data_IF_454504304116
#
_entry.id   IF_454504304116
#
_cell.length_a   1.000
_cell.length_b   1.000
_cell.length_c   1.000
_cell.angle_alpha   90.00
_cell.angle_beta   90.00
_cell.angle_gamma   90.00
#
_symmetry.space_group_name_H-M   'P 1'
#
loop_
_entity.id
_entity.type
_entity.pdbx_description
1 polymer ?
#
# COMPACT_ATOMS: atom_id res chain seq x y z
N UNK A 1 -10.82 27.48 -8.79
CA UNK A 1 -11.05 25.95 -8.40
C UNK A 1 -10.38 24.99 -9.73
N UNK A 2 -9.12 24.49 -9.34
CA UNK A 2 -8.47 23.77 -9.64
C UNK A 2 -8.54 22.55 -9.57
N UNK A 3 -9.43 21.16 -9.17
CA UNK A 3 -9.44 20.04 -9.00
C UNK A 3 -10.49 19.28 -9.81
N UNK A 4 -9.90 19.37 -11.63
CA UNK A 4 -10.46 18.81 -12.48
C UNK A 4 -10.25 18.75 -13.75
N UNK A 5 -8.88 18.61 -13.58
CA UNK A 5 -8.15 18.48 -14.97
C UNK A 5 -6.78 17.34 -15.16
N UNK A 6 -6.67 16.73 -13.62
CA UNK A 6 -6.09 15.29 -13.73
C UNK A 6 -6.74 13.92 -13.90
N UNK A 7 -8.21 13.77 -13.75
CA UNK A 7 -8.81 12.56 -13.72
C UNK A 7 -8.97 12.21 -15.30
N UNK A 8 -8.66 12.81 -16.20
CA UNK A 8 -9.04 12.24 -17.68
C UNK A 8 -7.89 11.78 -18.68
N UNK A 9 -6.93 12.20 -17.95
CA UNK A 9 -5.63 11.32 -18.63
C UNK A 9 -5.04 10.44 -18.47
N UNK A 10 -5.10 9.54 -16.92
CA UNK A 10 -4.73 8.44 -16.04
C UNK A 10 -5.57 7.20 -16.15
N UNK A 11 -6.86 7.23 -16.73
CA UNK A 11 -7.67 6.50 -16.77
C UNK A 11 -7.45 5.50 -17.89
N UNK A 12 -6.03 5.54 -18.49
CA UNK A 12 -5.57 4.95 -20.05
C UNK A 12 -4.70 3.80 -19.30
N UNK A 13 -4.03 3.69 -17.99
CA UNK A 13 -2.88 2.57 -17.56
C UNK A 13 -3.82 1.09 -17.84
N UNK A 14 -2.80 0.05 -18.51
CA UNK A 14 -3.28 -1.26 -18.67
C UNK A 14 -3.45 -1.90 -17.29
N UNK A 15 -5.23 -1.83 -17.15
CA UNK A 15 -5.57 -3.17 -16.13
C UNK A 15 -4.26 -4.29 -16.16
N UNK A 16 -3.58 -4.82 -16.47
CA UNK A 16 -2.67 -6.11 -16.55
C UNK A 16 -1.46 -5.50 -15.42
N UNK A 17 -0.80 -3.98 -16.12
CA UNK A 17 0.67 -3.86 -15.11
C UNK A 17 -0.36 -3.66 -13.86
N UNK A 18 -1.64 -2.39 -13.57
CA UNK A 18 -2.30 -2.65 -12.61
C UNK A 18 -1.93 -4.49 -11.42
N UNK A 19 -2.43 -5.25 -12.08
CA UNK A 19 -2.73 -6.96 -11.42
C UNK A 19 -1.26 -6.77 -10.94
N UNK A 20 -0.27 -6.91 -12.18
CA UNK A 20 0.87 -7.63 -11.85
C UNK A 20 1.42 -7.07 -10.81
N UNK A 21 1.45 -5.42 -10.26
CA UNK A 21 2.09 -5.06 -9.40
C UNK A 21 1.50 -5.30 -8.06
N UNK A 22 -0.10 -5.46 -8.16
CA UNK A 22 -0.48 -5.93 -6.86
C UNK A 22 -0.11 -7.12 -6.56
N UNK A 23 -0.22 -8.22 -7.09
CA UNK A 23 0.18 -9.55 -7.61
C UNK A 23 1.58 -9.58 -6.50
N UNK A 24 2.63 -8.41 -6.94
CA UNK A 24 4.22 -8.54 -6.40
C UNK A 24 3.84 -7.89 -4.75
N UNK A 25 3.33 -7.15 -5.00
CA UNK A 25 2.40 -5.96 -3.29
C UNK A 25 2.77 -7.02 -2.33
N UNK A 26 1.32 -7.64 -3.11
CA UNK A 26 0.34 -9.20 -2.16
C UNK A 26 1.54 -10.32 -1.92
N UNK A 27 2.67 -10.74 -3.01
CA UNK A 27 3.19 -11.82 -2.29
C UNK A 27 4.33 -11.33 -1.81
N UNK A 28 5.50 -10.20 -1.55
CA UNK A 28 6.13 -9.25 -0.68
C UNK A 28 5.38 -9.13 0.64
N UNK A 29 3.79 -8.92 0.55
CA UNK A 29 3.44 -9.04 2.31
C UNK A 29 3.18 -10.00 2.94
N UNK A 30 2.73 -10.93 1.87
CA UNK A 30 2.58 -12.25 2.42
C UNK A 30 4.01 -13.27 2.52
N UNK A 31 5.27 -12.86 1.82
CA UNK A 31 6.44 -13.35 2.34
C UNK A 31 7.12 -12.80 3.37
N UNK A 32 6.84 -12.65 4.06
CA UNK A 32 7.50 -12.51 5.63
C UNK A 32 8.02 -11.12 5.16
N UNK A 33 8.16 -10.24 4.23
CA UNK A 33 9.04 -9.06 4.44
C UNK A 33 8.42 -8.28 5.58
N UNK A 34 7.49 -7.92 5.84
CA UNK A 34 6.68 -7.13 6.83
C UNK A 34 6.22 -7.17 7.99
N UNK A 35 7.66 -7.66 8.91
CA UNK A 35 7.70 -7.66 10.39
C UNK A 35 7.96 -5.85 11.03
N UNK A 36 8.43 -5.50 10.21
CA UNK A 36 9.19 -4.25 11.04
C UNK A 36 7.79 -2.89 10.84
N UNK A 37 7.67 -2.12 11.95
CA UNK A 37 7.19 -1.02 11.77
C UNK A 37 7.75 -0.08 10.08
N UNK A 38 8.83 -0.12 10.15
CA UNK A 38 9.68 1.01 8.98
C UNK A 38 9.26 0.13 7.52
N UNK A 39 9.19 -1.14 7.71
CA UNK A 39 8.81 -2.00 6.43
C UNK A 39 7.58 -1.57 5.51
N UNK A 40 6.74 -1.61 6.55
CA UNK A 40 5.37 -1.10 6.56
C UNK A 40 5.00 0.10 6.16
N UNK A 41 5.59 1.08 6.86
CA UNK A 41 5.80 2.39 6.42
C UNK A 41 6.22 2.69 4.91
N UNK A 42 7.22 2.02 4.62
CA UNK A 42 7.74 2.29 3.21
C UNK A 42 6.65 1.57 2.32
N UNK A 43 6.15 0.62 2.75
CA UNK A 43 5.28 0.26 1.57
C UNK A 43 4.02 0.56 1.34
N UNK A 44 3.60 1.65 2.58
CA UNK A 44 2.14 2.45 2.70
C UNK A 44 2.74 3.69 1.57
N UNK A 45 4.01 4.43 1.59
CA UNK A 45 4.54 5.61 0.56
C UNK A 45 4.62 4.67 -0.83
N UNK A 46 4.95 3.29 -1.06
CA UNK A 46 5.41 2.90 -2.40
C UNK A 46 3.41 3.05 -2.95
N UNK A 47 2.46 2.70 -2.45
CA UNK A 47 1.70 2.30 -2.48
C UNK A 47 0.59 4.33 -2.97
N UNK A 48 0.93 4.86 -2.08
CA UNK A 48 0.49 6.26 -2.31
C UNK A 48 1.16 6.94 -3.50
N UNK A 49 2.32 6.69 -3.52
CA UNK A 49 3.24 6.84 -5.26
C UNK A 49 2.60 6.18 -6.53
N UNK A 50 2.47 5.30 -6.10
CA UNK A 50 1.01 4.43 -7.29
C UNK A 50 -0.11 4.76 -7.29
N UNK A 51 -0.66 5.42 -6.64
CA UNK A 51 -2.11 5.39 -6.98
C UNK A 51 -1.66 7.30 -7.53
N UNK A 52 -0.60 8.16 -7.02
CA UNK A 52 -0.54 9.44 -7.37
C UNK A 52 -0.04 9.32 -8.85
N UNK A 53 0.78 8.35 -9.37
CA UNK A 53 1.15 8.14 -10.82
C UNK A 53 -0.21 7.21 -11.34
N UNK A 54 -1.57 6.83 -10.79
CA UNK A 54 -2.29 6.22 -11.65
C UNK A 54 -2.29 5.10 -11.57
N UNK A 55 -0.75 4.34 -11.28
CA UNK A 55 -0.75 2.74 -11.92
C UNK A 55 -1.40 2.03 -11.15
N UNK A 56 -2.58 2.62 -9.95
CA UNK A 56 -3.23 2.12 -8.83
C UNK A 56 -4.56 2.86 -9.20
N UNK A 57 -5.46 2.17 -8.51
CA UNK A 57 -7.12 2.23 -8.77
C UNK A 57 -7.38 2.35 -6.89
N UNK A 58 -8.29 3.32 -6.77
CA UNK A 58 -8.63 4.49 -5.23
C UNK A 58 -9.17 2.80 -4.78
N UNK A 59 -10.08 2.05 -5.21
CA UNK A 59 -10.48 0.57 -4.46
C UNK A 59 -8.93 -0.51 -4.43
N UNK A 60 -8.40 -0.51 -5.51
CA UNK A 60 -7.15 -1.17 -4.88
C UNK A 60 -6.09 -0.76 -3.93
N UNK A 61 -5.95 0.90 -3.70
CA UNK A 61 -4.95 1.15 -3.24
C UNK A 61 -5.80 1.18 -1.39
N UNK A 62 -7.25 1.34 -1.34
CA UNK A 62 -8.01 1.07 -0.40
C UNK A 62 -7.58 -0.18 0.15
N UNK A 63 -7.80 -1.46 -0.26
CA UNK A 63 -7.77 -2.96 -0.34
C UNK A 63 -6.12 -3.17 0.60
N UNK A 64 -5.55 -2.14 -0.20
CA UNK A 64 -4.19 -2.69 0.08
C UNK A 64 -3.53 -1.75 1.62
N UNK A 65 -3.74 -0.82 1.83
CA UNK A 65 -4.02 -0.16 2.81
C UNK A 65 -4.47 -0.42 4.05
N UNK A 66 -5.51 -0.87 3.98
CA UNK A 66 -6.40 -1.72 4.79
C UNK A 66 -5.50 -2.96 5.66
N UNK A 67 -5.00 -3.91 4.53
CA UNK A 67 -4.18 -4.69 5.43
C UNK A 67 -2.68 -4.35 5.58
N UNK A 68 -2.16 -3.27 5.24
CA UNK A 68 -0.78 -2.93 6.05
C UNK A 68 -1.38 -2.08 7.19
N UNK A 69 -2.08 -1.39 7.67
CA UNK A 69 -2.31 -0.59 8.89
C UNK A 69 -2.83 -2.03 9.52
N UNK A 70 -3.48 -2.41 9.46
CA UNK A 70 -3.88 -3.67 10.09
C UNK A 70 -2.51 -4.73 10.71
N UNK A 71 -1.44 -5.09 9.69
CA UNK A 71 -0.13 -5.40 10.17
C UNK A 71 0.55 -4.58 10.79
N UNK A 72 0.68 -2.81 10.57
CA UNK A 72 1.11 -2.09 11.40
C UNK A 72 0.84 -2.28 12.84
N UNK A 73 -0.67 -1.78 13.31
CA UNK A 73 -1.07 -2.05 14.42
C UNK A 73 -0.78 -3.53 15.05
N UNK A 74 -0.79 -4.40 14.68
CA UNK A 74 -0.10 -6.49 15.19
C UNK A 74 1.51 -5.85 15.70
N UNK A 75 2.05 -5.04 14.82
CA UNK A 75 3.59 -5.11 15.01
C UNK A 75 4.25 -3.86 16.27
N UNK A 76 3.34 -2.89 16.58
CA UNK A 76 3.33 -2.25 17.35
C UNK A 76 3.11 -2.45 18.54
N UNK A 77 1.65 -2.94 18.86
CA UNK A 77 1.16 -4.12 19.73
C UNK A 77 2.14 -5.02 20.10
N UNK A 78 2.89 -5.54 19.34
CA UNK A 78 3.89 -6.62 19.68
C UNK A 78 5.18 -5.86 20.20
N UNK A 79 5.35 -4.72 19.67
CA UNK A 79 6.45 -4.16 20.33
C UNK A 79 6.51 -3.31 21.79
N UNK A 80 5.17 -3.20 21.45
CA UNK A 80 4.58 -2.45 23.43
C UNK A 80 4.78 -3.29 24.43
N UNK A 81 4.51 -4.73 24.11
CA UNK A 81 4.66 -5.88 24.63
C UNK A 81 5.29 -6.41 25.39
N UNK A 82 6.64 -5.90 24.74
CA UNK A 82 8.16 -6.15 24.82
C UNK A 82 9.14 -5.47 25.71
N UNK A 83 8.33 -4.25 25.42
CA UNK A 83 9.19 -3.36 26.41
C UNK A 83 8.74 -2.99 27.29
N UNK A 84 7.46 -3.41 27.78
CA UNK A 84 7.07 -3.49 28.71
C UNK A 84 7.71 -5.03 29.88
N UNK A 85 8.27 -5.83 29.56
CA UNK A 85 8.99 -6.71 30.07
C UNK A 85 10.36 -6.64 30.55
#
# INVERSE_FOLDING_TARGET
MLIGFLSSVLFGVPLTLSKEILAKLRDEIDKERLITEESIKERLQQLQLLLQDGELTEEAYEGLEEQLIARLRAVREYQKSREVR
#
